data_IF_177661600718
#
_entry.id   IF_177661600718
#
_cell.length_a   1.000
_cell.length_b   1.000
_cell.length_c   1.000
_cell.angle_alpha   90.00
_cell.angle_beta   90.00
_cell.angle_gamma   90.00
#
_symmetry.space_group_name_H-M   'P 1'
#
loop_
_entity.id
_entity.type
_entity.pdbx_description
1 polymer ?
#
# COMPACT_ATOMS: atom_id res chain seq x y z
N UNK A 1 -6.08 -12.64 -3.76
CA UNK A 1 -5.41 -12.60 -2.89
C UNK A 1 -5.41 -11.55 -2.30
N UNK A 2 -5.39 -11.03 -0.87
CA UNK A 2 -5.58 -9.73 -0.27
C UNK A 2 -4.40 -9.62 0.75
N UNK A 3 -3.67 -8.20 0.46
CA UNK A 3 -2.30 -8.57 1.14
C UNK A 3 -2.40 -7.00 1.53
N UNK A 4 -1.68 -6.76 2.82
CA UNK A 4 -1.06 -5.62 3.57
C UNK A 4 -0.27 -5.06 3.29
N UNK A 5 0.78 -4.08 3.18
CA UNK A 5 2.00 -3.46 2.89
C UNK A 5 2.04 -2.28 3.50
N UNK A 6 3.28 -2.60 4.34
CA UNK A 6 4.09 -1.35 5.17
C UNK A 6 5.05 -1.05 4.27
N UNK A 7 4.84 0.40 3.72
CA UNK A 7 5.70 1.22 3.09
C UNK A 7 6.71 2.38 4.04
N UNK A 8 8.22 1.78 4.08
CA UNK A 8 9.23 3.00 4.27
C UNK A 8 10.06 3.68 3.75
N UNK A 9 9.82 5.15 3.18
CA UNK A 9 10.31 5.98 2.42
C UNK A 9 11.81 6.42 3.05
N UNK A 10 12.88 6.61 1.88
CA UNK A 10 14.00 7.31 2.63
C UNK A 10 14.46 8.50 3.33
N UNK A 11 13.14 9.69 2.53
CA UNK A 11 13.12 10.83 2.61
C UNK A 11 12.15 11.37 3.24
N UNK A 12 11.52 11.74 3.87
CA UNK A 12 10.04 12.96 4.50
C UNK A 12 9.87 14.38 3.56
N UNK A 13 10.60 14.52 2.20
CA UNK A 13 10.34 15.32 1.65
C UNK A 13 8.89 15.46 0.97
N UNK A 14 8.16 16.78 0.93
CA UNK A 14 6.68 16.89 0.42
C UNK A 14 6.28 16.17 -0.70
N UNK A 15 7.78 16.40 -1.70
CA UNK A 15 7.78 16.34 -2.97
C UNK A 15 7.68 14.49 -3.77
N UNK A 16 7.83 13.76 -2.38
CA UNK A 16 8.26 12.66 -2.23
C UNK A 16 6.90 11.87 -1.95
N UNK A 17 6.28 12.55 -1.28
CA UNK A 17 5.24 12.06 -0.39
C UNK A 17 4.09 12.05 -1.62
N UNK A 18 4.39 13.25 -2.16
CA UNK A 18 2.97 13.92 -3.00
C UNK A 18 2.84 13.18 -4.41
N UNK A 19 4.19 12.70 -4.71
CA UNK A 19 4.40 11.56 -6.28
C UNK A 19 4.02 10.40 -5.70
N UNK A 20 4.44 10.08 -4.65
CA UNK A 20 3.62 8.29 -4.03
C UNK A 20 2.55 8.48 -4.19
N UNK A 21 1.69 9.23 -3.34
CA UNK A 21 0.23 9.27 -3.30
C UNK A 21 -0.29 9.34 -4.32
N UNK A 22 0.17 9.89 -5.43
CA UNK A 22 -0.37 10.14 -6.98
C UNK A 22 -0.05 8.57 -7.19
N UNK A 23 1.46 7.66 -7.66
CA UNK A 23 1.18 6.40 -7.97
C UNK A 23 0.82 5.63 -7.70
N UNK A 24 -0.02 5.89 -5.49
CA UNK A 24 -0.97 5.02 -5.20
C UNK A 24 -2.41 5.18 -5.86
N UNK A 25 -2.62 5.86 -6.14
CA UNK A 25 -4.03 6.58 -6.95
C UNK A 25 -4.35 6.09 -7.59
N UNK A 26 -3.24 5.35 -8.89
CA UNK A 26 -3.01 5.28 -10.39
C UNK A 26 -2.73 3.68 -10.78
N UNK A 27 -2.28 3.23 -9.25
CA UNK A 27 -2.11 1.44 -9.34
C UNK A 27 -3.45 0.57 -9.38
N UNK A 28 -3.57 0.14 -10.11
CA UNK A 28 -4.89 -0.62 -10.16
C UNK A 28 -5.15 -1.89 -8.99
N UNK A 29 -3.79 -2.51 -8.56
CA UNK A 29 -3.87 -2.99 -7.57
C UNK A 29 -4.01 -2.85 -5.80
N UNK A 30 -4.24 -1.84 -6.09
CA UNK A 30 -4.26 -1.16 -4.88
C UNK A 30 -5.43 -0.75 -4.51
N UNK A 31 -6.36 -1.21 -3.77
CA UNK A 31 -7.62 -0.89 -3.00
C UNK A 31 -7.75 0.01 -2.81
N UNK A 32 -6.91 0.44 -1.50
CA UNK A 32 -6.77 1.20 -0.25
C UNK A 32 -5.54 1.82 0.23
N UNK A 33 -4.85 2.80 -0.01
CA UNK A 33 -3.81 3.45 0.61
C UNK A 33 -3.80 4.58 1.70
N UNK A 34 -3.18 4.17 2.64
CA UNK A 34 -3.37 5.18 4.07
C UNK A 34 -1.88 5.63 3.79
N UNK A 35 -2.02 7.01 4.37
CA UNK A 35 -0.72 7.91 4.63
C UNK A 35 -0.61 7.96 6.48
N UNK A 36 -0.31 7.35 7.16
CA UNK A 36 -0.17 7.16 8.27
C UNK A 36 0.92 7.78 9.08
N UNK A 37 0.29 7.87 10.43
CA UNK A 37 1.67 8.29 11.57
C UNK A 37 2.09 7.24 12.57
N UNK A 38 3.08 6.34 12.14
CA UNK A 38 3.82 5.55 12.66
C UNK A 38 5.34 4.57 12.09
N UNK A 39 5.73 3.88 12.61
CA UNK A 39 6.98 2.83 11.84
C UNK A 39 6.92 3.15 10.40
N UNK A 40 5.46 3.51 9.72
CA UNK A 40 5.67 2.98 8.46
C UNK A 40 5.11 4.38 7.68
N UNK A 41 5.19 5.26 6.66
CA UNK A 41 4.68 6.26 6.28
C UNK A 41 3.15 5.93 5.58
N UNK A 42 3.53 4.30 4.64
CA UNK A 42 2.34 4.42 4.14
C UNK A 42 1.68 3.08 4.50
N UNK A 43 0.55 2.28 4.48
CA UNK A 43 -0.06 1.30 4.34
C UNK A 43 -0.99 0.93 3.35
N UNK A 44 -0.55 -0.12 2.54
CA UNK A 44 -1.41 -0.10 1.20
C UNK A 44 -2.48 -1.65 1.52
N UNK A 45 -3.67 -1.86 0.93
CA UNK A 45 -4.15 -3.20 0.73
C UNK A 45 -4.58 -2.93 -0.65
N UNK A 46 -3.53 -4.52 -1.44
CA UNK A 46 -3.46 -4.86 -2.41
C UNK A 46 -3.95 -5.95 -2.50
N UNK A 47 -4.48 -6.03 -3.99
CA UNK A 47 -5.36 -7.40 -4.38
C UNK A 47 -5.04 -7.97 -5.37
N UNK A 48 -4.34 -9.07 -5.78
CA UNK A 48 -3.79 -9.42 -7.24
C UNK A 48 -4.69 -10.85 -7.15
N UNK A 49 -3.97 -12.04 -7.58
CA UNK A 49 -4.70 -12.67 -8.50
C UNK A 49 -3.54 -14.17 -7.02
N UNK A 50 -2.52 -14.07 -7.44
CA UNK A 50 -2.17 -15.01 -6.42
C UNK A 50 -0.31 -14.65 -6.64
N UNK A 51 0.52 -15.61 -5.81
CA UNK A 51 1.64 -14.90 -5.37
C UNK A 51 2.97 -14.62 -6.97
N UNK A 52 2.35 -14.79 -7.95
CA UNK A 52 3.28 -14.89 -9.10
C UNK A 52 2.59 -13.65 -9.64
N UNK A 53 1.47 -13.39 -9.57
CA UNK A 53 1.26 -11.39 -9.69
C UNK A 53 1.75 -10.97 -8.97
N UNK A 54 1.91 -11.46 -7.75
CA UNK A 54 2.62 -10.18 -6.79
C UNK A 54 4.14 -9.83 -6.66
N UNK A 55 4.50 -10.65 -7.49
CA UNK A 55 5.87 -10.80 -7.40
C UNK A 55 5.82 -9.91 -8.57
N UNK A 56 5.23 -9.87 -9.69
CA UNK A 56 5.22 -9.34 -11.00
C UNK A 56 5.13 -7.78 -10.44
N UNK A 57 3.86 -7.60 -9.43
CA UNK A 57 3.63 -6.33 -9.23
C UNK A 57 4.22 -5.84 -8.55
N UNK A 58 5.25 -6.46 -7.49
CA UNK A 58 6.07 -5.67 -6.20
C UNK A 58 7.45 -5.00 -7.31
N UNK A 59 8.05 -6.24 -8.06
CA UNK A 59 8.94 -5.89 -8.95
C UNK A 59 8.72 -4.42 -9.72
N UNK A 60 7.63 -4.49 -10.19
CA UNK A 60 6.86 -3.15 -11.08
C UNK A 60 7.43 -1.67 -10.36
N UNK A 61 6.31 -1.85 -9.06
CA UNK A 61 5.99 -0.69 -8.15
C UNK A 61 7.09 -0.21 -7.70
N UNK A 62 8.33 -1.19 -7.10
CA UNK A 62 9.69 -0.80 -6.16
C UNK A 62 10.35 -0.15 -7.61
N UNK A 63 10.58 -0.55 -8.54
CA UNK A 63 11.30 -0.32 -9.79
C UNK A 63 11.38 1.30 -10.41
N UNK A 64 9.74 1.47 -10.07
CA UNK A 64 9.09 2.85 -10.32
C UNK A 64 9.16 3.92 -9.56
N UNK A 65 9.25 3.37 -8.18
CA UNK A 65 9.62 3.95 -6.58
C UNK A 65 11.01 3.65 -5.95
N UNK A 66 12.07 4.26 -6.73
CA UNK A 66 13.06 4.05 -6.04
C UNK A 66 13.59 5.06 -4.39
N UNK A 67 12.44 5.54 -4.30
CA UNK A 67 12.14 6.74 -2.88
C UNK A 67 12.09 5.46 -1.98
N UNK A 68 11.54 4.32 -2.00
CA UNK A 68 11.28 3.36 -1.47
C UNK A 68 12.75 2.74 -0.49
N UNK A 69 12.72 3.04 0.64
CA UNK A 69 13.75 2.39 1.82
C UNK A 69 13.23 0.73 2.27
N UNK A 70 11.81 0.48 2.31
CA UNK A 70 11.94 -0.77 2.60
C UNK A 70 10.15 -0.74 2.70
N UNK A 71 9.84 -2.01 2.50
CA UNK A 71 8.34 -2.81 2.99
C UNK A 71 8.73 -3.92 3.42
N UNK A 72 7.23 -4.22 3.79
CA UNK A 72 6.58 -5.24 4.83
C UNK A 72 5.09 -5.22 4.18
N UNK A 73 5.24 -6.92 4.34
CA UNK A 73 3.98 -7.62 3.32
C UNK A 73 3.92 -8.86 4.12
N UNK A 74 2.38 -8.68 4.88
CA UNK A 74 1.34 -9.57 5.31
C UNK A 74 0.33 -10.06 4.94
N UNK A 75 0.14 -11.15 4.21
CA UNK A 75 -0.98 -11.84 3.67
C UNK A 75 -1.85 -12.12 4.10
N UNK A 76 -3.07 -12.12 4.02
CA UNK A 76 -4.29 -11.55 4.83
C UNK A 76 -5.02 -13.27 4.46
N UNK A 77 -4.67 -14.24 5.62
CA UNK A 77 -5.33 -15.43 5.69
C UNK A 77 -6.79 -15.26 5.80
N UNK A 78 -7.69 -14.84 6.76
CA UNK A 78 -8.98 -14.56 6.73
C UNK A 78 -9.40 -13.32 7.13
N UNK A 79 -10.66 -12.79 5.87
CA UNK A 79 -11.15 -11.35 6.16
C UNK A 79 -12.40 -11.59 6.98
N UNK A 80 -12.07 -11.41 8.46
CA UNK A 80 -13.09 -11.68 8.97
C UNK A 80 -13.99 -10.62 9.38
N UNK A 81 -13.98 -9.49 9.04
CA UNK A 81 -14.92 -7.93 8.42
C UNK A 81 -14.51 -7.01 7.30
N UNK A 82 -15.49 -6.93 6.36
CA UNK A 82 -15.20 -5.67 6.10
C UNK A 82 -16.53 -5.04 5.61
N UNK A 83 -16.46 -3.52 5.76
CA UNK A 83 -17.56 -2.93 5.45
C UNK A 83 -16.88 -1.37 5.34
N UNK A 84 -18.07 -0.68 4.40
CA UNK A 84 -17.83 0.67 4.22
C UNK A 84 -18.69 1.37 4.99
N UNK A 85 -19.01 0.95 5.90
CA UNK A 85 -20.27 1.83 6.54
C UNK A 85 -19.28 2.82 7.79
N UNK A 86 -19.30 4.21 7.80
CA UNK A 86 -18.47 4.67 8.71
C UNK A 86 -19.39 4.48 10.31
N UNK A 87 -18.83 3.97 11.59
CA UNK A 87 -20.05 3.87 12.59
C UNK A 87 -19.60 5.33 13.42
N UNK A 88 -20.18 6.74 13.17
CA UNK A 88 -19.87 7.83 13.46
C UNK A 88 -21.46 8.33 13.08
N UNK A 89 -21.86 9.13 14.41
CA UNK A 89 -22.96 10.17 14.34
C UNK A 89 -22.53 11.33 13.97
N UNK A 90 -23.34 11.90 13.16
CA UNK A 90 -23.31 13.12 12.62
C UNK A 90 -22.84 14.14 13.47
#
# INVERSE_FOLDING_TARGET
MLMLASITLERDRADIIDRFKQAIRRTPEIMNGYYVTGEADFVLAISVRDMVEYEAFTRRFFHEHPDIKGFKTMVVMDRIKASLALPIDE
#
